data_IF_916130640094
#
_entry.id   IF_916130640094
#
_cell.length_a   1.000
_cell.length_b   1.000
_cell.length_c   1.000
_cell.angle_alpha   90.00
_cell.angle_beta   90.00
_cell.angle_gamma   90.00
#
_symmetry.space_group_name_H-M   'P 1'
#
loop_
_entity.id
_entity.type
_entity.pdbx_description
1 polymer ?
#
# COMPACT_ATOMS: atom_id res chain seq x y z
N UNK A 1 -28.28 -39.47 -80.46
CA UNK A 1 -29.37 -38.91 -79.92
C UNK A 1 -29.66 -40.70 -78.89
N UNK A 2 -29.13 -40.23 -78.09
CA UNK A 2 -29.80 -41.50 -76.87
C UNK A 2 -29.97 -41.07 -75.71
N UNK A 3 -30.88 -41.01 -74.80
CA UNK A 3 -31.49 -40.40 -73.84
C UNK A 3 -31.05 -41.47 -72.52
N UNK A 4 -30.39 -40.35 -71.16
CA UNK A 4 -31.01 -41.80 -70.28
C UNK A 4 -30.35 -40.82 -68.87
N UNK A 5 -31.05 -39.46 -68.09
CA UNK A 5 -31.89 -39.75 -66.80
C UNK A 5 -30.82 -40.98 -65.94
N UNK A 6 -31.28 -40.35 -64.43
CA UNK A 6 -30.58 -41.11 -63.55
C UNK A 6 -29.37 -40.79 -62.45
N UNK A 7 -29.16 -39.70 -61.77
CA UNK A 7 -30.24 -40.14 -60.15
C UNK A 7 -29.03 -38.84 -59.07
N UNK A 8 -29.89 -37.73 -58.55
CA UNK A 8 -29.41 -36.56 -58.10
C UNK A 8 -30.06 -37.32 -56.50
N UNK A 9 -28.59 -37.48 -55.86
CA UNK A 9 -29.06 -38.12 -54.62
C UNK A 9 -28.77 -36.74 -53.68
N UNK A 10 -29.63 -36.10 -52.95
CA UNK A 10 -28.87 -35.19 -51.98
C UNK A 10 -30.41 -35.38 -50.97
N UNK A 11 -30.08 -36.02 -49.51
CA UNK A 11 -30.46 -36.28 -48.24
C UNK A 11 -29.65 -34.60 -47.88
N UNK A 12 -31.11 -34.14 -47.67
CA UNK A 12 -31.39 -33.31 -46.55
C UNK A 12 -31.07 -33.96 -44.99
N UNK A 13 -29.85 -33.75 -45.16
CA UNK A 13 -29.78 -34.18 -43.11
C UNK A 13 -29.54 -32.79 -42.91
N UNK A 14 -31.03 -32.81 -42.18
CA UNK A 14 -31.19 -31.46 -40.92
C UNK A 14 -30.74 -31.79 -39.77
N UNK A 15 -29.30 -31.78 -39.46
CA UNK A 15 -28.56 -31.75 -38.40
C UNK A 15 -28.92 -30.49 -37.46
N UNK A 16 -30.04 -30.70 -36.53
CA UNK A 16 -30.41 -29.78 -35.31
C UNK A 16 -29.47 -29.52 -34.80
N UNK A 17 -28.78 -28.55 -34.75
CA UNK A 17 -27.47 -28.36 -34.02
C UNK A 17 -28.06 -27.57 -32.64
N UNK A 18 -28.57 -28.60 -31.73
CA UNK A 18 -28.83 -28.10 -30.26
C UNK A 18 -27.55 -27.15 -29.90
N UNK A 19 -27.84 -26.61 -29.63
CA UNK A 19 -27.52 -25.08 -29.19
C UNK A 19 -27.67 -25.12 -28.00
N UNK A 20 -27.15 -25.87 -26.86
CA UNK A 20 -26.46 -26.07 -25.76
C UNK A 20 -26.15 -24.56 -25.14
N UNK A 21 -27.19 -23.42 -24.66
CA UNK A 21 -26.19 -22.28 -23.89
C UNK A 21 -25.85 -23.05 -22.50
N UNK A 22 -24.74 -23.37 -22.84
CA UNK A 22 -23.98 -23.18 -21.49
C UNK A 22 -23.98 -21.29 -20.73
N UNK A 23 -24.72 -21.47 -20.33
CA UNK A 23 -24.60 -20.13 -19.31
C UNK A 23 -23.47 -20.84 -18.27
N UNK A 24 -21.75 -20.81 -18.52
CA UNK A 24 -21.28 -21.18 -17.00
C UNK A 24 -21.48 -20.44 -16.24
N UNK A 25 -21.47 -21.15 -14.96
CA UNK A 25 -21.78 -20.20 -14.02
C UNK A 25 -20.91 -19.35 -13.80
N UNK A 26 -20.61 -18.44 -13.44
CA UNK A 26 -19.23 -17.44 -13.52
C UNK A 26 -18.64 -18.40 -11.76
N UNK A 27 -17.81 -18.35 -12.05
CA UNK A 27 -17.12 -19.49 -10.37
C UNK A 27 -16.36 -18.23 -10.11
N UNK A 28 -16.06 -17.25 -10.38
CA UNK A 28 -15.15 -15.98 -10.03
C UNK A 28 -15.87 -15.81 -8.94
N UNK A 29 -15.09 -15.21 -7.80
CA UNK A 29 -15.55 -14.51 -6.31
C UNK A 29 -15.65 -13.22 -7.04
N UNK A 30 -16.76 -12.78 -6.12
CA UNK A 30 -16.45 -10.96 -6.55
C UNK A 30 -16.71 -10.24 -5.34
N UNK A 31 -16.24 -9.25 -5.45
CA UNK A 31 -16.41 -8.49 -3.82
C UNK A 31 -17.02 -6.96 -4.56
N UNK A 32 -18.85 -7.04 -3.90
CA UNK A 32 -19.63 -5.85 -4.08
C UNK A 32 -19.69 -4.70 -2.60
N UNK A 33 -18.66 -3.53 -3.29
CA UNK A 33 -19.04 -2.68 -2.17
C UNK A 33 -20.22 -1.54 -2.67
N UNK A 34 -21.05 -2.07 -1.31
CA UNK A 34 -22.79 -0.92 -1.27
C UNK A 34 -22.44 0.39 -1.47
N UNK A 35 -23.58 1.13 -1.77
CA UNK A 35 -23.51 2.89 -1.56
C UNK A 35 -23.19 2.87 -0.10
N UNK A 36 -24.11 2.57 1.16
CA UNK A 36 -24.12 2.59 2.49
C UNK A 36 -22.55 2.04 3.26
N UNK A 37 -21.90 1.75 2.17
CA UNK A 37 -20.34 1.21 2.74
C UNK A 37 -20.26 0.02 3.23
N UNK A 38 -21.04 -0.81 3.10
CA UNK A 38 -21.09 -2.47 3.49
C UNK A 38 -20.87 -2.84 1.98
N UNK A 39 -19.58 -3.94 2.81
CA UNK A 39 -19.31 -5.16 1.77
C UNK A 39 -19.30 -6.33 1.68
N UNK A 40 -19.45 -6.82 0.64
CA UNK A 40 -19.96 -8.42 0.87
C UNK A 40 -18.97 -9.18 -0.99
N UNK A 41 -18.65 -10.08 0.10
CA UNK A 41 -18.10 -11.51 -0.82
C UNK A 41 -18.30 -12.47 -1.31
N UNK A 42 -18.69 -12.77 -2.25
CA UNK A 42 -19.42 -14.38 -2.73
C UNK A 42 -19.45 -14.53 -4.30
N UNK A 43 -20.47 -15.24 -5.06
CA UNK A 43 -20.46 -15.68 -6.40
C UNK A 43 -21.79 -15.45 -6.72
N UNK A 44 -21.59 -14.70 -7.96
CA UNK A 44 -22.77 -14.03 -8.48
C UNK A 44 -23.65 -15.39 -8.77
N UNK A 45 -24.77 -15.87 -8.27
CA UNK A 45 -25.67 -16.86 -8.88
C UNK A 45 -26.54 -16.51 -9.85
N UNK A 46 -27.50 -15.54 -9.50
CA UNK A 46 -28.13 -14.75 -10.81
C UNK A 46 -27.99 -13.21 -11.11
N UNK A 47 -28.16 -12.40 -11.94
CA UNK A 47 -28.09 -11.36 -12.49
C UNK A 47 -29.27 -10.99 -13.37
N UNK A 48 -29.90 -9.91 -12.71
CA UNK A 48 -30.81 -9.08 -13.85
C UNK A 48 -30.86 -7.87 -14.07
N UNK A 49 -31.60 -7.07 -14.77
CA UNK A 49 -31.41 -5.53 -14.78
C UNK A 49 -31.34 -4.89 -13.67
N UNK A 50 -32.04 -5.51 -12.26
CA UNK A 50 -32.02 -4.48 -11.38
C UNK A 50 -31.70 -5.02 -10.25
N UNK A 51 -31.19 -6.09 -10.06
CA UNK A 51 -30.59 -6.69 -8.96
C UNK A 51 -29.29 -7.74 -9.35
N UNK A 52 -28.42 -8.21 -8.43
CA UNK A 52 -27.66 -9.43 -8.07
C UNK A 52 -27.58 -10.37 -7.38
N UNK A 53 -27.77 -11.36 -7.21
CA UNK A 53 -27.77 -12.49 -6.34
C UNK A 53 -26.36 -13.23 -5.79
N UNK A 54 -26.04 -12.99 -4.68
CA UNK A 54 -24.83 -12.80 -4.22
C UNK A 54 -24.98 -14.22 -3.16
N UNK A 55 -23.87 -15.52 -3.83
CA UNK A 55 -23.70 -16.07 -2.72
C UNK A 55 -22.46 -16.34 -1.60
N UNK A 56 -22.84 -15.93 -0.85
CA UNK A 56 -21.63 -15.25 0.69
C UNK A 56 -21.51 -17.06 1.12
N UNK A 57 -20.59 -16.93 1.85
CA UNK A 57 -20.29 -18.08 2.62
C UNK A 57 -20.67 -18.03 4.08
N UNK A 58 -21.25 -16.58 4.54
CA UNK A 58 -21.44 -16.94 6.13
C UNK A 58 -22.60 -16.34 5.52
N UNK A 59 -23.65 -15.51 5.03
CA UNK A 59 -24.60 -15.09 4.62
C UNK A 59 -25.70 -15.84 4.00
N UNK A 60 -25.49 -17.02 3.01
CA UNK A 60 -26.14 -17.07 2.15
C UNK A 60 -26.12 -16.38 1.28
N UNK A 61 -27.44 -16.71 0.23
CA UNK A 61 -27.81 -15.99 -1.13
C UNK A 61 -28.42 -14.69 -0.07
N UNK A 62 -27.74 -13.35 -0.51
CA UNK A 62 -28.66 -12.03 -0.62
C UNK A 62 -28.50 -11.71 -1.92
N UNK A 63 -29.59 -10.69 -1.73
CA UNK A 63 -29.85 -9.81 -3.16
C UNK A 63 -29.46 -8.19 -2.63
N UNK A 64 -28.53 -8.04 -4.02
CA UNK A 64 -28.19 -6.73 -3.81
C UNK A 64 -29.11 -5.79 -4.93
N UNK A 65 -29.59 -4.59 -4.81
CA UNK A 65 -30.10 -3.64 -6.14
C UNK A 65 -28.84 -3.24 -6.67
N UNK A 66 -29.29 -3.00 -7.94
CA UNK A 66 -27.81 -2.45 -9.18
C UNK A 66 -27.43 -1.06 -8.50
N UNK A 67 -28.92 -0.38 -8.11
CA UNK A 67 -28.53 0.91 -8.02
C UNK A 67 -27.67 1.12 -6.13
N UNK A 68 -27.98 0.29 -5.48
CA UNK A 68 -27.11 0.16 -4.48
C UNK A 68 -25.52 -0.25 -4.41
N UNK A 69 -25.12 -0.56 -5.83
CA UNK A 69 -24.20 -1.26 -6.02
C UNK A 69 -23.23 0.30 -6.14
N UNK A 70 -21.60 0.43 -5.31
CA UNK A 70 -20.77 1.46 -5.72
C UNK A 70 -19.78 0.63 -6.22
N UNK A 71 -19.40 -0.08 -6.56
CA UNK A 71 -18.38 -1.15 -7.02
C UNK A 71 -18.32 -2.63 -6.90
N UNK A 72 -18.24 -3.32 -7.84
CA UNK A 72 -17.87 -4.70 -7.90
C UNK A 72 -16.56 -4.93 -8.53
N UNK A 73 -15.91 -5.47 -8.06
CA UNK A 73 -14.65 -6.17 -8.71
C UNK A 73 -14.23 -7.81 -8.46
N UNK A 74 -13.47 -8.17 -9.51
CA UNK A 74 -13.49 -9.42 -9.41
C UNK A 74 -12.24 -10.22 -8.29
N UNK A 75 -12.23 -11.19 -8.02
CA UNK A 75 -11.21 -11.45 -7.11
C UNK A 75 -10.48 -12.23 -7.12
N UNK A 76 -9.16 -11.95 -7.67
CA UNK A 76 -7.92 -13.08 -8.12
C UNK A 76 -8.04 -14.50 -6.90
N UNK A 77 -7.56 -15.71 -7.42
CA UNK A 77 -7.65 -16.76 -6.30
C UNK A 77 -6.53 -16.41 -5.68
N UNK A 78 -5.38 -15.71 -5.73
CA UNK A 78 -3.73 -15.32 -5.59
C UNK A 78 -3.98 -14.40 -4.78
N UNK A 79 -5.37 -13.69 -4.21
CA UNK A 79 -6.43 -12.72 -3.19
C UNK A 79 -6.52 -13.48 -2.01
N UNK A 80 -7.01 -14.88 -2.25
CA UNK A 80 -7.34 -16.06 -1.01
C UNK A 80 -6.50 -16.96 -0.73
N UNK A 81 -6.25 -16.55 0.46
CA UNK A 81 -5.53 -17.64 1.46
C UNK A 81 -6.44 -17.82 2.53
N UNK A 82 -6.64 -19.55 3.18
CA UNK A 82 -7.04 -19.68 3.59
C UNK A 82 -8.48 -18.98 3.81
N UNK A 83 -9.19 -19.15 3.19
CA UNK A 83 -10.25 -18.99 2.53
C UNK A 83 -11.27 -17.60 2.98
N UNK A 84 -10.01 -16.78 2.97
CA UNK A 84 -10.16 -15.19 3.65
C UNK A 84 -9.85 -14.69 2.11
N UNK A 85 -9.92 -13.12 2.20
CA UNK A 85 -9.75 -12.35 0.90
C UNK A 85 -8.33 -11.15 1.76
N UNK A 86 -7.31 -11.77 0.77
CA UNK A 86 -6.03 -10.48 1.60
C UNK A 86 -6.05 -9.82 0.51
N UNK A 87 -6.61 -8.50 0.99
CA UNK A 87 -6.91 -7.22 -0.26
C UNK A 87 -5.12 -6.70 -0.19
N UNK A 88 -4.62 -6.10 -1.38
CA UNK A 88 -3.37 -5.73 -1.33
C UNK A 88 -2.91 -4.70 -0.54
N UNK A 89 -1.80 -4.41 0.25
CA UNK A 89 -0.98 -3.27 1.23
C UNK A 89 -1.49 -2.37 0.83
N UNK A 90 -2.45 -1.58 1.23
CA UNK A 90 -2.65 0.31 0.77
C UNK A 90 -1.55 1.16 0.59
N UNK A 91 -0.77 0.78 2.05
CA UNK A 91 0.50 1.50 2.20
C UNK A 91 1.91 0.55 2.63
N UNK A 92 2.19 0.34 1.16
CA UNK A 92 3.23 -0.87 0.74
C UNK A 92 4.47 -0.32 0.29
N UNK A 93 4.29 1.42 0.27
CA UNK A 93 5.90 2.15 0.51
C UNK A 93 6.58 2.25 1.65
N UNK A 94 5.70 2.05 2.02
CA UNK A 94 6.26 2.64 3.68
C UNK A 94 6.26 1.92 4.71
N UNK A 95 7.48 2.25 5.98
CA UNK A 95 7.19 1.42 7.27
C UNK A 95 6.32 2.50 8.20
N UNK A 96 7.05 2.39 9.54
CA UNK A 96 6.29 3.58 10.20
C UNK A 96 6.31 4.74 10.00
N UNK A 97 7.74 5.49 9.08
CA UNK A 97 7.59 6.46 8.24
C UNK A 97 8.72 6.60 7.55
N UNK A 98 9.75 5.85 7.42
CA UNK A 98 10.89 5.23 6.45
C UNK A 98 9.83 4.67 4.87
N UNK A 99 10.51 5.30 3.95
CA UNK A 99 9.87 4.89 2.55
C UNK A 99 10.65 3.61 2.63
N UNK A 100 10.29 2.64 1.55
CA UNK A 100 10.93 1.68 1.01
C UNK A 100 11.30 1.59 -0.37
N UNK A 101 12.03 0.64 -1.02
CA UNK A 101 12.19 0.74 -2.08
C UNK A 101 10.82 0.75 -2.85
N UNK A 102 9.88 0.17 -2.84
CA UNK A 102 8.48 0.48 -3.40
C UNK A 102 7.57 1.91 -3.34
N UNK A 103 7.74 2.23 -4.82
CA UNK A 103 6.84 3.55 -5.17
C UNK A 103 5.73 3.62 -4.88
N UNK A 104 4.76 5.06 -5.12
CA UNK A 104 3.64 5.32 -5.39
C UNK A 104 3.82 5.31 -6.73
N UNK A 105 2.71 4.66 -7.11
CA UNK A 105 2.33 4.36 -9.02
C UNK A 105 1.60 6.05 -9.39
N UNK A 106 1.62 6.55 -10.71
CA UNK A 106 1.05 7.57 -10.88
C UNK A 106 -0.16 7.91 -10.61
N UNK A 107 -0.50 8.93 -9.96
CA UNK A 107 -1.85 9.15 -9.16
C UNK A 107 -2.04 8.72 -7.87
N UNK A 108 -1.53 7.60 -7.88
CA UNK A 108 -1.36 7.07 -5.70
C UNK A 108 -1.08 8.15 -5.12
N UNK A 109 -1.51 7.90 -3.87
CA UNK A 109 -1.07 8.98 -2.99
C UNK A 109 -1.43 8.49 -1.51
N UNK A 110 -1.04 9.05 -0.13
CA UNK A 110 -1.78 8.89 0.77
C UNK A 110 -1.42 10.11 2.00
N UNK A 111 -2.17 10.29 2.84
CA UNK A 111 -1.97 11.11 4.18
C UNK A 111 -1.55 10.22 4.64
N UNK A 112 -0.54 10.85 5.87
CA UNK A 112 -0.64 10.59 7.33
C UNK A 112 -0.16 11.44 8.57
N UNK A 113 -0.72 10.98 9.20
CA UNK A 113 -0.86 11.36 10.86
C UNK A 113 -0.05 10.89 11.76
N UNK A 114 0.81 11.10 12.34
CA UNK A 114 1.53 10.90 13.82
C UNK A 114 1.57 11.61 14.43
N UNK A 115 1.00 11.22 15.84
CA UNK A 115 1.05 11.74 17.29
C UNK A 115 0.25 12.60 16.78
N UNK A 116 -0.56 12.98 15.90
CA UNK A 116 -1.48 14.25 15.75
C UNK A 116 -0.86 15.65 15.53
N UNK A 117 0.68 15.67 15.52
CA UNK A 117 1.51 16.26 15.36
C UNK A 117 2.47 16.57 14.15
N UNK A 118 2.57 15.74 13.78
CA UNK A 118 3.12 15.17 11.95
C UNK A 118 2.42 15.13 11.12
N UNK A 119 1.84 15.78 10.50
CA UNK A 119 1.54 15.56 9.52
C UNK A 119 2.04 15.77 7.72
N UNK A 120 1.96 14.37 6.71
CA UNK A 120 2.64 14.46 6.14
C UNK A 120 1.82 13.63 4.64
N UNK A 121 1.96 13.86 3.64
CA UNK A 121 1.65 13.54 2.70
C UNK A 121 2.60 12.51 1.21
N UNK A 122 1.98 11.76 0.34
CA UNK A 122 3.23 11.50 -0.80
C UNK A 122 2.06 11.35 -1.52
N UNK A 123 2.87 11.70 -3.21
CA UNK A 123 1.65 10.99 -4.16
C UNK A 123 2.76 11.24 -5.12
N UNK A 124 2.20 10.08 -6.04
CA UNK A 124 2.84 9.66 -7.42
C UNK A 124 2.77 10.55 -8.48
N UNK A 125 3.74 11.24 -8.83
CA UNK A 125 3.79 12.06 -10.11
C UNK A 125 3.56 10.90 -11.48
N UNK A 126 4.42 9.82 -11.29
CA UNK A 126 4.68 8.93 -12.11
C UNK A 126 4.97 7.18 -11.63
N UNK A 127 4.76 7.14 -12.39
CA UNK A 127 4.96 5.43 -11.48
C UNK A 127 6.44 4.73 -10.96
N UNK A 128 7.32 5.79 -11.15
CA UNK A 128 8.82 5.70 -10.58
C UNK A 128 9.32 6.69 -9.67
N UNK A 129 8.56 7.90 -9.69
CA UNK A 129 8.30 9.27 -9.28
C UNK A 129 7.67 9.18 -8.22
N UNK A 130 7.55 9.70 -7.49
CA UNK A 130 7.07 10.56 -6.10
C UNK A 130 7.54 11.98 -5.29
N UNK A 131 7.01 12.71 -5.32
CA UNK A 131 6.58 13.35 -3.95
C UNK A 131 5.94 13.46 -2.77
N UNK A 132 7.29 13.82 -1.25
CA UNK A 132 6.08 13.74 -0.29
C UNK A 132 6.73 15.57 0.54
N UNK A 133 5.83 15.76 1.30
CA UNK A 133 5.98 16.60 2.32
C UNK A 133 5.28 16.46 3.37
N UNK A 134 5.72 17.31 4.25
CA UNK A 134 5.23 17.37 6.43
C UNK A 134 5.66 18.69 6.71
N UNK A 135 4.45 18.78 7.41
CA UNK A 135 4.90 19.60 8.37
C UNK A 135 4.29 19.66 9.69
N UNK A 136 5.31 19.36 10.88
CA UNK A 136 5.00 19.46 12.10
C UNK A 136 4.82 21.26 12.78
N UNK A 137 3.17 21.51 12.51
CA UNK A 137 2.69 22.58 13.54
C UNK A 137 3.13 23.28 14.63
N UNK A 138 4.42 23.52 15.14
CA UNK A 138 4.31 23.47 16.24
C UNK A 138 3.68 24.98 16.84
N UNK A 139 3.68 25.80 15.80
CA UNK A 139 3.06 27.37 15.94
C UNK A 139 2.08 27.07 16.96
N UNK A 140 1.07 25.95 16.56
CA UNK A 140 -0.04 25.74 17.58
C UNK A 140 -0.05 25.63 19.30
N UNK A 141 1.30 25.44 19.87
CA UNK A 141 2.62 25.37 20.72
C UNK A 141 2.84 26.41 21.52
N UNK A 142 2.08 27.64 21.47
CA UNK A 142 2.85 28.56 21.65
C UNK A 142 4.09 29.36 21.26
N UNK A 143 3.62 28.96 19.58
CA UNK A 143 3.92 29.55 18.48
C UNK A 143 5.28 29.29 18.16
N UNK A 144 6.11 27.70 18.81
CA UNK A 144 6.91 27.25 18.70
C UNK A 144 7.76 26.76 17.03
N UNK A 145 8.64 26.63 16.79
CA UNK A 145 9.62 26.68 15.67
C UNK A 145 9.02 25.45 14.63
N UNK A 146 8.78 25.38 13.92
CA UNK A 146 7.70 24.64 12.67
C UNK A 146 8.61 24.10 11.74
N UNK A 147 8.93 22.60 11.99
CA UNK A 147 9.64 21.82 10.69
C UNK A 147 8.66 21.65 9.56
N UNK A 148 8.62 22.29 8.48
CA UNK A 148 8.47 22.03 7.07
C UNK A 148 9.60 20.97 6.44
N UNK A 149 9.09 20.22 5.53
CA UNK A 149 10.50 19.42 4.67
C UNK A 149 9.58 18.74 3.45
N UNK A 150 10.28 19.10 2.06
CA UNK A 150 9.48 18.11 0.69
C UNK A 150 10.05 16.50 0.75
N UNK A 151 10.06 15.68 0.09
CA UNK A 151 10.17 14.50 0.24
C UNK A 151 10.80 13.76 -1.32
N UNK A 152 11.20 14.12 -2.40
CA UNK A 152 11.62 13.57 -3.51
C UNK A 152 11.97 12.06 -3.42
N UNK A 153 11.44 11.13 -4.57
CA UNK A 153 11.93 10.11 -4.29
C UNK A 153 11.54 9.45 -5.78
N UNK A 154 12.45 8.62 -6.20
CA UNK A 154 12.60 7.72 -7.19
C UNK A 154 12.60 6.12 -7.30
N UNK A 155 11.74 5.51 -7.71
CA UNK A 155 11.51 4.15 -7.19
C UNK A 155 11.93 2.89 -8.62
N UNK A 156 13.27 2.30 -8.57
CA UNK A 156 13.21 0.83 -9.59
C UNK A 156 12.83 -0.23 -9.20
N UNK A 157 11.81 -0.74 -9.58
CA UNK A 157 11.52 -2.25 -9.24
C UNK A 157 12.97 -3.56 -10.12
N UNK A 158 13.42 -3.24 -9.55
CA UNK A 158 14.68 -4.35 -9.87
C UNK A 158 13.88 -5.68 -10.97
N UNK A 159 13.16 -6.34 -9.85
CA UNK A 159 12.68 -7.44 -10.05
C UNK A 159 11.23 -7.97 -9.36
N UNK A 160 10.27 -7.38 -9.97
CA UNK A 160 8.78 -7.69 -9.66
C UNK A 160 8.58 -8.44 -8.49
N UNK A 161 7.89 -7.75 -7.48
CA UNK A 161 7.70 -8.26 -6.21
C UNK A 161 8.88 -9.18 -5.52
N UNK A 162 10.15 -8.66 -5.69
CA UNK A 162 11.29 -9.29 -5.23
C UNK A 162 12.20 -8.32 -4.97
N UNK A 163 12.53 -7.50 -5.65
CA UNK A 163 13.56 -6.73 -5.41
C UNK A 163 13.44 -5.31 -6.13
N UNK A 164 13.62 -4.37 -4.95
CA UNK A 164 13.14 -2.88 -5.74
C UNK A 164 14.44 -1.78 -5.07
N UNK A 165 14.73 -0.98 -5.91
CA UNK A 165 15.37 0.14 -5.26
C UNK A 165 15.00 1.33 -4.75
N UNK A 166 15.29 2.19 -4.20
CA UNK A 166 14.91 3.38 -4.23
C UNK A 166 15.68 4.31 -3.79
N UNK A 167 15.88 6.06 -4.26
CA UNK A 167 16.65 6.90 -3.67
C UNK A 167 15.96 7.92 -3.41
N UNK A 168 16.04 8.94 -2.71
CA UNK A 168 15.76 10.13 -2.31
C UNK A 168 16.32 11.17 -1.92
N UNK A 169 15.14 12.61 -1.61
CA UNK A 169 15.61 13.12 -0.65
C UNK A 169 14.97 13.60 0.34
N UNK A 170 15.16 14.12 1.81
CA UNK A 170 14.05 15.02 2.46
C UNK A 170 15.10 16.28 2.26
N UNK A 171 14.19 17.36 2.52
CA UNK A 171 14.87 18.56 1.94
C UNK A 171 13.85 19.18 2.96
N UNK A 172 14.25 20.35 3.86
CA UNK A 172 13.25 21.47 5.05
C UNK A 172 13.76 22.23 5.57
N UNK A 173 12.98 22.96 6.17
CA UNK A 173 13.85 24.00 7.28
C UNK A 173 12.78 24.25 8.22
N UNK A 174 12.90 25.34 8.88
CA UNK A 174 12.70 25.59 10.52
C UNK A 174 11.46 26.16 10.46
N UNK A 175 10.26 26.80 10.02
CA UNK A 175 9.34 28.28 9.94
C UNK A 175 9.47 28.68 11.45
N UNK A 176 10.15 29.83 11.68
CA UNK A 176 10.43 31.04 12.91
C UNK A 176 11.73 30.81 13.21
N UNK A 177 12.58 30.14 12.74
CA UNK A 177 13.72 30.38 12.88
C UNK A 177 14.53 31.02 11.59
N UNK A 178 15.76 31.80 11.86
CA UNK A 178 16.86 32.46 10.60
C UNK A 178 17.41 31.22 9.89
N UNK A 179 17.90 30.27 10.85
CA UNK A 179 18.56 29.11 9.93
C UNK A 179 18.49 28.22 10.78
N UNK A 180 18.28 26.74 9.94
CA UNK A 180 18.02 25.32 10.44
C UNK A 180 17.14 24.83 9.47
N UNK A 181 17.99 24.85 7.80
CA UNK A 181 18.14 24.20 7.23
C UNK A 181 18.47 22.43 7.20
N UNK A 182 17.76 21.70 6.88
CA UNK A 182 18.22 20.33 7.49
C UNK A 182 17.50 19.64 6.20
N UNK A 183 18.13 18.05 6.13
CA UNK A 183 18.04 17.21 5.50
C UNK A 183 18.65 15.93 5.34
N UNK A 184 18.03 15.08 4.01
CA UNK A 184 18.93 13.83 3.94
C UNK A 184 18.39 13.19 3.12
N UNK A 185 19.66 12.92 2.26
CA UNK A 185 20.16 12.02 0.87
C UNK A 185 19.99 10.71 1.63
N UNK A 186 19.58 9.85 0.68
CA UNK A 186 19.13 8.71 1.08
C UNK A 186 19.41 7.21 -0.39
N UNK A 187 19.61 6.25 -0.25
CA UNK A 187 19.25 5.19 -1.15
C UNK A 187 18.67 3.87 -0.24
N UNK A 188 17.95 3.02 -0.56
CA UNK A 188 16.90 2.06 -0.07
C UNK A 188 17.22 0.51 -1.15
N UNK A 189 17.50 -0.42 -0.60
CA UNK A 189 17.06 -1.72 -1.08
C UNK A 189 16.02 -2.60 -0.12
N UNK A 190 15.25 -3.15 -1.12
CA UNK A 190 13.90 -3.64 -0.62
C UNK A 190 14.11 -5.06 -1.09
N UNK A 191 13.51 -6.27 -0.14
CA UNK A 191 13.79 -7.33 -1.11
C UNK A 191 12.31 -8.12 -0.13
N UNK A 192 11.67 -8.82 -1.03
CA UNK A 192 10.46 -9.40 -1.31
C UNK A 192 9.17 -9.04 -1.57
N UNK A 193 7.91 -9.28 -1.59
CA UNK A 193 6.79 -8.78 -1.95
C UNK A 193 6.82 -7.30 -1.07
N UNK A 194 5.36 -6.96 -1.52
CA UNK A 194 4.54 -5.50 -0.72
C UNK A 194 4.28 -6.04 0.77
N UNK A 195 3.83 -7.17 0.83
CA UNK A 195 2.94 -7.79 1.82
C UNK A 195 4.41 -8.59 2.98
N UNK A 196 5.51 -8.95 2.80
CA UNK A 196 6.61 -9.35 3.06
C UNK A 196 7.92 -9.10 2.76
N UNK A 197 8.74 -7.91 3.47
CA UNK A 197 9.59 -7.44 2.83
C UNK A 197 10.50 -6.78 4.22
N UNK A 198 11.59 -6.87 3.83
CA UNK A 198 12.92 -6.19 4.20
C UNK A 198 13.42 -5.36 3.48
N UNK A 199 14.25 -3.86 4.54
CA UNK A 199 14.82 -2.91 3.56
C UNK A 199 16.05 -2.83 4.17
N UNK A 200 16.90 -2.60 3.84
CA UNK A 200 18.16 -1.62 4.42
C UNK A 200 18.59 -0.75 3.58
N UNK A 201 18.67 0.48 4.31
CA UNK A 201 18.61 2.24 3.70
C UNK A 201 20.57 2.06 4.15
N UNK A 202 20.67 3.31 3.67
CA UNK A 202 21.97 4.21 3.85
C UNK A 202 21.70 5.80 3.76
N UNK A 203 21.70 6.40 4.41
CA UNK A 203 21.44 8.11 4.01
C UNK A 203 22.77 8.95 5.10
N UNK A 204 22.96 9.76 3.84
CA UNK A 204 23.83 11.10 4.51
C UNK A 204 22.83 12.48 5.02
N UNK A 205 22.65 12.81 6.84
CA UNK A 205 22.10 14.05 6.88
C UNK A 205 23.33 15.35 6.63
N UNK A 206 22.22 16.22 6.50
CA UNK A 206 22.90 17.93 6.15
C UNK A 206 22.10 18.75 6.95
N UNK A 207 23.04 19.55 7.41
CA UNK A 207 22.19 20.71 8.18
C UNK A 207 23.31 22.14 7.94
N UNK A 208 22.44 23.24 8.14
CA UNK A 208 22.88 24.15 7.84
C UNK A 208 24.69 24.20 6.85
N UNK A 209 24.21 23.74 5.85
CA UNK A 209 25.34 23.89 4.68
C UNK A 209 26.70 22.82 5.12
N UNK A 210 26.25 21.64 5.79
CA UNK A 210 27.48 20.73 6.25
C UNK A 210 26.70 19.26 6.48
N UNK A 211 27.74 18.16 5.76
CA UNK A 211 27.59 16.86 5.87
C UNK A 211 27.63 16.37 7.06
N UNK A 212 26.91 15.37 7.35
CA UNK A 212 26.63 14.34 8.34
C UNK A 212 28.27 14.00 8.19
N UNK A 213 28.88 13.75 8.88
CA UNK A 213 30.72 12.33 8.98
C UNK A 213 29.87 11.11 9.01
N UNK A 214 28.89 10.95 9.30
CA UNK A 214 28.35 9.45 9.22
C UNK A 214 27.60 9.27 8.44
N UNK A 215 27.34 7.77 8.25
CA UNK A 215 26.17 7.66 7.84
C UNK A 215 25.13 7.07 8.91
N UNK A 216 23.63 7.70 8.68
CA UNK A 216 22.70 6.04 9.20
C UNK A 216 22.49 5.12 8.11
N UNK A 217 22.52 4.06 9.05
CA UNK A 217 21.99 2.99 7.84
C UNK A 217 20.69 2.74 8.94
N UNK A 218 19.64 2.33 7.97
CA UNK A 218 18.19 2.04 8.42
C UNK A 218 18.26 0.58 8.18
N UNK A 219 17.23 -0.19 8.74
CA UNK A 219 17.06 -2.14 8.73
C UNK A 219 15.81 -1.60 9.10
N UNK A 220 14.71 -2.37 8.38
CA UNK A 220 13.26 -2.25 8.29
C UNK A 220 12.82 -3.20 7.75
N UNK A 221 11.54 -4.01 8.34
CA UNK A 221 11.25 -4.89 8.05
C UNK A 221 8.94 -4.73 8.20
N UNK A 222 8.39 -6.13 7.19
CA UNK A 222 7.23 -5.33 7.07
C UNK A 222 6.45 -7.42 6.85
N UNK A 223 5.40 -7.76 7.67
CA UNK A 223 4.95 -8.63 7.77
C UNK A 223 3.50 -9.19 7.54
N UNK A 224 3.14 -9.54 6.88
CA UNK A 224 1.31 -9.43 7.56
C UNK A 224 1.81 -11.25 7.94
N UNK A 225 0.73 -10.53 8.98
CA UNK A 225 0.76 -11.78 9.63
C UNK A 225 -1.03 -12.03 10.00
N UNK A 226 -2.19 -11.01 9.19
CA UNK A 226 -3.20 -11.49 8.59
C UNK A 226 -4.15 -10.75 7.60
N UNK A 227 -5.53 -11.33 7.57
CA UNK A 227 -5.77 -10.34 6.11
C UNK A 227 -5.94 -8.47 6.70
N UNK A 228 -5.78 -8.12 7.96
CA UNK A 228 -5.92 -6.75 8.14
C UNK A 228 -4.64 -6.50 8.99
N UNK A 229 -3.71 -7.40 9.73
CA UNK A 229 -2.71 -7.46 10.07
C UNK A 229 -1.24 -7.77 10.21
N UNK A 230 -0.47 -6.30 9.79
CA UNK A 230 0.99 -6.77 9.80
C UNK A 230 1.85 -6.44 10.80
N UNK A 231 2.75 -6.75 11.02
CA UNK A 231 4.01 -6.98 12.09
C UNK A 231 5.25 -5.45 11.28
N UNK A 232 5.70 -4.37 11.59
CA UNK A 232 6.37 -3.55 11.52
C UNK A 232 7.54 -3.59 12.43
N UNK A 233 9.04 -3.21 11.74
CA UNK A 233 9.79 -3.02 12.37
C UNK A 233 10.81 -2.41 11.96
N UNK A 234 11.27 -1.18 12.44
CA UNK A 234 11.95 0.61 11.83
C UNK A 234 12.78 0.65 12.23
N UNK A 235 14.21 0.67 12.57
CA UNK A 235 15.81 0.34 13.32
C UNK A 235 16.76 1.28 12.75
N UNK A 236 17.50 1.96 13.21
CA UNK A 236 18.50 3.20 13.04
C UNK A 236 19.34 3.15 13.60
N UNK A 237 20.71 3.01 12.91
CA UNK A 237 21.63 3.05 13.45
C UNK A 237 22.21 4.10 13.34
N UNK A 238 22.82 5.14 14.01
CA UNK A 238 23.40 6.74 13.93
C UNK A 238 24.87 6.65 14.16
N UNK A 239 25.80 6.20 13.46
CA UNK A 239 27.29 6.48 13.80
C UNK A 239 27.75 7.99 13.57
N UNK A 240 26.95 8.87 14.55
CA UNK A 240 27.73 10.11 14.62
C UNK A 240 28.55 10.57 16.07
N UNK A 241 28.55 9.61 17.42
CA UNK A 241 29.49 9.38 18.42
C UNK A 241 30.45 8.21 18.26
N UNK A 242 31.30 8.03 19.08
CA UNK A 242 32.54 7.43 19.36
C UNK A 242 31.79 5.89 20.05
N UNK A 243 30.98 6.41 20.97
CA UNK A 243 30.31 5.29 21.47
C UNK A 243 29.06 4.82 20.91
N UNK A 244 28.51 5.17 19.24
CA UNK A 244 27.16 4.42 18.79
C UNK A 244 26.05 4.87 19.23
N UNK A 245 24.97 4.57 18.31
CA UNK A 245 24.03 4.78 19.13
C UNK A 245 22.70 4.63 17.99
N UNK A 246 21.52 4.79 18.72
CA UNK A 246 20.38 4.41 17.30
C UNK A 246 19.61 3.99 18.03
N UNK A 247 17.62 3.72 16.94
CA UNK A 247 17.12 3.49 17.91
C UNK A 247 16.26 2.38 17.03
N UNK A 248 15.90 1.33 17.65
CA UNK A 248 14.76 -0.04 17.30
C UNK A 248 13.69 0.36 17.54
N UNK A 249 12.81 -0.32 17.04
CA UNK A 249 11.20 -0.50 17.17
C UNK A 249 10.99 -1.73 16.62
N UNK A 250 8.98 -2.03 17.52
CA UNK A 250 8.80 -2.79 16.89
C UNK A 250 7.37 -2.69 17.18
N UNK A 251 6.42 -2.97 16.41
CA UNK A 251 4.81 -3.24 16.32
C UNK A 251 4.00 -3.13 15.38
N UNK A 252 2.71 -3.15 15.39
CA UNK A 252 1.95 -3.56 13.63
C UNK A 252 0.87 -2.67 13.42
N UNK A 253 0.60 -3.03 12.13
CA UNK A 253 -0.54 -2.04 11.21
C UNK A 253 -1.55 -2.20 10.90
N UNK A 254 -3.01 -2.18 11.50
CA UNK A 254 -4.08 -2.65 11.32
C UNK A 254 -4.63 -2.00 10.23
N UNK A 255 -5.04 -2.50 8.99
CA UNK A 255 -6.07 -2.08 7.98
C UNK A 255 -7.32 -1.85 8.57
N UNK A 256 -7.77 -0.85 8.60
CA UNK A 256 -9.26 -0.39 8.19
C UNK A 256 -9.73 -0.49 7.14
N UNK A 257 -10.71 -1.14 6.52
CA UNK A 257 -10.84 -0.74 5.07
C UNK A 257 -10.00 -0.20 4.11
N UNK A 258 -10.12 0.76 3.75
CA UNK A 258 -8.94 1.66 3.18
C UNK A 258 -7.76 2.72 4.08
N UNK A 259 -7.84 2.45 5.52
CA UNK A 259 -7.27 3.36 6.03
C UNK A 259 -6.41 2.52 6.91
N UNK A 260 -5.43 2.77 7.72
CA UNK A 260 -4.39 2.27 8.54
C UNK A 260 -4.31 2.85 9.94
N UNK A 261 -3.97 2.14 10.93
CA UNK A 261 -3.42 2.56 12.21
C UNK A 261 -2.05 1.88 12.35
N UNK A 262 -1.08 2.61 12.88
CA UNK A 262 0.25 1.86 12.76
C UNK A 262 0.74 2.47 14.56
N UNK A 263 0.70 1.27 15.07
CA UNK A 263 1.56 1.88 16.65
C UNK A 263 2.70 0.67 16.98
N UNK A 264 3.04 1.32 17.64
CA UNK A 264 4.68 0.42 18.34
C UNK A 264 5.52 1.21 19.19
N UNK A 265 6.61 0.81 19.39
CA UNK A 265 7.30 1.09 20.52
C UNK A 265 9.22 1.66 19.65
N UNK A 266 9.32 2.61 20.12
CA UNK A 266 11.08 3.06 19.44
C UNK A 266 11.91 3.31 20.80
N UNK A 267 12.74 2.21 20.89
CA UNK A 267 13.48 2.47 22.33
C UNK A 267 14.85 2.80 21.62
N UNK A 268 15.59 3.92 21.94
CA UNK A 268 16.74 4.31 21.78
C UNK A 268 17.50 3.65 22.31
N UNK A 269 19.04 3.40 22.07
CA UNK A 269 20.29 3.00 22.52
C UNK A 269 21.32 3.38 22.14
N UNK A 270 22.22 3.47 23.53
CA UNK A 270 23.24 4.05 23.00
C UNK A 270 24.12 4.57 24.51
N UNK A 271 25.04 5.08 24.65
CA UNK A 271 25.69 5.16 26.19
C UNK A 271 24.90 6.60 26.50
N UNK A 272 24.51 6.63 27.92
CA UNK A 272 23.91 7.30 28.51
C UNK A 272 22.89 7.66 28.49
N UNK A 273 21.79 6.36 27.91
CA UNK A 273 20.34 6.79 27.63
C UNK A 273 19.61 5.60 28.16
N UNK A 274 18.93 6.91 29.67
CA UNK A 274 18.14 6.48 30.76
C UNK A 274 16.61 6.11 29.80
N UNK A 275 16.03 6.37 28.38
CA UNK A 275 14.83 6.42 28.22
C UNK A 275 14.08 5.17 27.62
N UNK A 276 12.84 4.39 27.86
CA UNK A 276 12.92 3.72 27.72
C UNK A 276 11.92 3.28 26.52
N UNK A 277 11.72 4.40 25.52
CA UNK A 277 10.96 4.09 24.57
C UNK A 277 9.76 5.26 23.90
N UNK A 278 9.75 5.42 22.89
CA UNK A 278 8.98 6.38 22.31
C UNK A 278 7.66 5.82 21.81
N UNK A 279 6.50 5.70 21.99
CA UNK A 279 5.69 5.23 21.77
C UNK A 279 5.00 5.24 20.54
N UNK A 280 4.69 4.75 19.86
CA UNK A 280 4.35 5.45 17.81
C UNK A 280 2.85 5.41 18.31
N UNK A 281 1.82 6.52 17.68
CA UNK A 281 0.40 6.14 16.77
C UNK A 281 0.40 7.24 15.78
N UNK A 282 -0.05 5.99 14.24
CA UNK A 282 -0.22 6.89 13.29
C UNK A 282 -1.35 6.51 12.63
N UNK A 283 -1.57 7.34 11.91
CA UNK A 283 -2.92 7.18 11.09
C UNK A 283 -2.74 7.42 9.83
N UNK A 284 -3.14 6.98 8.73
CA UNK A 284 -2.96 6.72 7.16
C UNK A 284 -4.30 6.83 6.41
N UNK A 285 -4.79 7.19 5.21
CA UNK A 285 -5.55 7.90 3.87
C UNK A 285 -5.14 7.68 3.04
N UNK A 286 -5.27 6.44 2.00
CA UNK A 286 -4.86 6.54 0.81
C UNK A 286 -5.93 7.52 0.41
N UNK A 287 -5.58 7.83 -0.55
CA UNK A 287 -6.24 9.03 -1.48
C UNK A 287 -5.46 8.83 -3.20
N UNK A 288 -6.03 9.02 -3.96
CA UNK A 288 -6.19 9.37 -5.68
C UNK A 288 -6.21 7.77 -5.97
N UNK A 289 -5.59 6.78 -6.75
CA UNK A 289 -5.57 5.68 -7.60
C UNK A 289 -5.49 4.46 -6.98
N UNK A 290 -5.20 4.96 -5.56
CA UNK A 290 -5.13 3.97 -4.44
C UNK A 290 -5.39 2.54 -4.40
N UNK A 291 -5.49 1.49 -4.72
CA UNK A 291 -6.19 0.42 -4.96
C UNK A 291 -6.38 -0.34 -4.01
#
# INVERSE_FOLDING_TARGET
MKASKTFLFICLFVSTILLKAQTNADTSLVRIETRDGNEYVGRITKEDTDKIILSTQRLGEISILKTDIKSQKNIQSQQIKDGKVWFPNPQASRYFWSPNGYGLKKGEGYYQNIWVLWNQFAYGITDNFSIGGAVVPLFLFGGGPTPVFISPKISFPVEKEKFNLGAGALIGTVLGETEGTFGLAYGISTFGPPDRNISIGLGYGFADGEWASSPIVNISGMFRLSPRWYFISENYYIGVSEDGGGIISGGARWIIKRAALDFGLFVPFGSGIDFVGIPWLGFSIPFGNSQ
#
